data_IF_616073829247
#
_entry.id   IF_616073829247
#
_cell.length_a   1.000
_cell.length_b   1.000
_cell.length_c   1.000
_cell.angle_alpha   90.00
_cell.angle_beta   90.00
_cell.angle_gamma   90.00
#
_symmetry.space_group_name_H-M   'P 1'
#
loop_
_entity.id
_entity.type
_entity.pdbx_description
1 polymer ?
#
# COMPACT_ATOMS: atom_id res chain seq x y z
N UNK A 1 0.17 8.56 20.53
CA UNK A 1 -0.93 7.56 19.60
C UNK A 1 -2.47 7.80 20.29
N UNK A 2 -3.25 7.67 21.67
CA UNK A 2 -4.36 7.53 21.71
C UNK A 2 -5.27 8.96 21.68
N UNK A 3 -5.06 10.23 21.13
CA UNK A 3 -5.98 11.28 20.78
C UNK A 3 -6.23 11.06 19.50
N UNK A 4 -5.58 10.39 18.28
CA UNK A 4 -6.14 10.28 17.46
C UNK A 4 -7.17 9.04 17.32
N UNK A 5 -6.88 7.88 18.21
CA UNK A 5 -7.90 6.69 18.16
C UNK A 5 -9.49 7.44 18.65
N UNK A 6 -9.40 8.67 19.63
CA UNK A 6 -10.86 8.67 20.15
C UNK A 6 -11.46 9.71 19.19
N UNK A 7 -10.49 10.99 18.33
CA UNK A 7 -11.12 11.54 17.37
C UNK A 7 -11.46 10.81 16.08
N UNK A 8 -11.27 9.75 15.86
CA UNK A 8 -11.50 8.82 15.03
C UNK A 8 -12.81 8.02 15.32
N UNK A 9 -12.99 7.56 16.35
CA UNK A 9 -13.86 7.12 17.26
C UNK A 9 -15.27 8.18 16.71
N UNK A 10 -14.91 8.74 17.41
CA UNK A 10 -15.83 10.11 17.18
C UNK A 10 -16.38 10.60 16.35
N UNK A 11 -15.87 10.45 14.81
CA UNK A 11 -15.50 11.40 13.46
C UNK A 11 -16.87 9.99 13.28
N UNK A 12 -16.27 8.78 13.25
CA UNK A 12 -17.19 7.65 13.00
C UNK A 12 -18.50 7.67 13.53
N UNK A 13 -18.55 7.61 14.86
CA UNK A 13 -19.90 7.87 15.47
C UNK A 13 -21.13 9.05 14.51
N UNK A 14 -20.31 10.20 14.65
CA UNK A 14 -20.84 10.90 14.24
C UNK A 14 -21.51 11.30 12.69
N UNK A 15 -20.61 10.43 11.61
CA UNK A 15 -21.00 10.01 10.85
C UNK A 15 -22.30 9.40 10.65
N UNK A 16 -22.07 7.96 11.46
CA UNK A 16 -22.97 6.52 11.56
C UNK A 16 -24.67 7.64 11.75
N UNK A 17 -24.65 8.87 12.44
CA UNK A 17 -25.90 9.04 13.36
C UNK A 17 -26.15 10.09 12.43
N UNK A 18 -25.38 10.67 11.83
CA UNK A 18 -25.78 11.75 10.50
C UNK A 18 -25.58 11.31 8.82
N UNK A 19 -26.97 10.66 8.64
CA UNK A 19 -26.62 9.88 6.83
C UNK A 19 -26.47 10.89 6.55
N UNK A 20 -27.38 12.28 6.37
CA UNK A 20 -27.43 13.05 5.36
C UNK A 20 -25.78 13.40 5.29
N UNK A 21 -25.01 13.90 6.37
CA UNK A 21 -23.62 14.43 6.23
C UNK A 21 -22.91 13.20 5.98
N UNK A 22 -22.90 11.79 6.25
CA UNK A 22 -22.30 10.85 5.45
C UNK A 22 -22.32 10.94 3.74
N UNK A 23 -23.28 11.03 3.43
CA UNK A 23 -24.04 10.84 1.83
C UNK A 23 -23.05 12.54 1.46
N UNK A 24 -22.87 13.71 1.84
CA UNK A 24 -22.28 14.54 1.20
C UNK A 24 -21.08 14.51 1.52
N UNK A 25 -19.95 13.86 2.75
CA UNK A 25 -18.77 13.56 2.45
C UNK A 25 -18.21 12.58 1.65
N UNK A 26 -19.62 11.65 1.43
CA UNK A 26 -18.92 10.84 0.54
C UNK A 26 -19.20 10.90 -0.95
N UNK A 27 -19.77 11.75 -1.48
CA UNK A 27 -19.94 12.84 -2.55
C UNK A 27 -18.96 13.24 -3.09
N UNK A 28 -18.33 14.32 -2.20
CA UNK A 28 -16.93 14.77 -1.89
C UNK A 28 -15.93 14.05 -2.19
N UNK A 29 -15.42 13.46 -1.55
CA UNK A 29 -14.85 12.11 -1.38
C UNK A 29 -14.31 11.58 -3.51
N UNK A 30 -15.86 11.03 -4.01
CA UNK A 30 -15.84 10.66 -4.75
C UNK A 30 -15.74 11.92 -5.67
N UNK A 31 -15.95 13.25 -5.53
CA UNK A 31 -15.70 14.66 -6.62
C UNK A 31 -14.07 14.87 -6.57
N UNK A 32 -13.82 14.60 -5.35
CA UNK A 32 -11.91 14.57 -5.27
C UNK A 32 -11.74 13.52 -5.96
N UNK A 33 -11.22 12.74 -5.56
CA UNK A 33 -10.84 11.14 -5.57
C UNK A 33 -11.01 10.68 -7.26
N UNK A 34 -12.66 10.60 -7.80
CA UNK A 34 -12.55 9.74 -8.55
C UNK A 34 -13.61 8.62 -8.40
N UNK A 35 -13.55 7.97 -9.49
CA UNK A 35 -14.04 6.14 -9.45
C UNK A 35 -12.76 5.48 -9.10
N UNK A 36 -11.77 5.91 -9.23
CA UNK A 36 -10.71 5.36 -8.46
C UNK A 36 -10.02 5.09 -6.94
N UNK A 37 -10.97 5.65 -6.20
CA UNK A 37 -11.22 5.67 -5.23
C UNK A 37 -10.60 4.60 -4.18
N UNK A 38 -10.64 3.23 -4.78
CA UNK A 38 -9.23 2.03 -4.50
C UNK A 38 -9.17 1.73 -6.22
N UNK A 39 -7.75 1.93 -6.56
CA UNK A 39 -7.03 1.26 -7.42
C UNK A 39 -6.96 -0.32 -6.96
N UNK A 40 -8.22 -1.22 -7.23
CA UNK A 40 -8.41 -2.73 -7.38
C UNK A 40 -7.74 -2.92 -8.50
N UNK A 41 -6.23 -2.61 -8.52
CA UNK A 41 -5.47 -3.49 -9.63
C UNK A 41 -5.61 -4.86 -8.52
N UNK A 42 -6.81 -5.59 -9.69
CA UNK A 42 -7.37 -6.80 -9.43
C UNK A 42 -5.92 -8.15 -9.86
N UNK A 43 -5.17 -8.34 -9.24
CA UNK A 43 -3.71 -9.28 -8.70
C UNK A 43 -4.20 -10.22 -8.82
N UNK A 44 -4.08 -11.05 -10.07
CA UNK A 44 -4.45 -12.54 -10.48
C UNK A 44 -3.74 -13.42 -9.69
N UNK A 45 -3.90 -14.44 -8.41
CA UNK A 45 -3.57 -14.79 -7.55
C UNK A 45 -2.78 -14.27 -6.74
N UNK A 46 -3.86 -13.30 -5.88
CA UNK A 46 -3.02 -11.78 -4.94
C UNK A 46 -2.14 -12.76 -3.61
N UNK A 47 -2.60 -13.69 -3.43
CA UNK A 47 -1.89 -14.26 -2.26
C UNK A 47 -0.30 -15.25 -2.66
N UNK A 48 -0.54 -15.34 -3.35
CA UNK A 48 1.32 -15.68 -4.29
C UNK A 48 2.00 -14.69 -4.88
N UNK A 49 3.31 -15.55 -3.93
CA UNK A 49 4.39 -15.28 -4.35
C UNK A 49 4.77 -15.05 -5.13
N UNK A 50 4.74 -13.92 -6.40
CA UNK A 50 4.94 -13.83 -8.25
C UNK A 50 5.75 -13.34 -8.18
N UNK A 51 7.22 -12.61 -8.10
CA UNK A 51 7.94 -11.60 -8.76
C UNK A 51 7.99 -11.52 -9.80
N UNK A 52 8.02 -12.16 -10.91
CA UNK A 52 8.18 -11.96 -12.44
C UNK A 52 6.47 -11.28 -12.83
N UNK A 53 5.54 -11.08 -12.09
CA UNK A 53 4.35 -10.38 -12.19
C UNK A 53 4.97 -8.81 -12.77
N UNK A 54 6.06 -8.24 -12.29
CA UNK A 54 6.75 -7.04 -11.81
C UNK A 54 7.32 -6.60 -13.39
N UNK A 55 7.81 -7.64 -14.22
CA UNK A 55 8.98 -7.88 -15.16
C UNK A 55 8.71 -7.18 -16.56
N UNK A 56 7.17 -6.88 -16.86
CA UNK A 56 6.82 -6.91 -18.38
C UNK A 56 5.50 -6.08 -18.39
N UNK A 57 4.55 -5.40 -17.41
CA UNK A 57 3.95 -4.51 -18.34
C UNK A 57 3.79 -2.94 -17.48
N UNK A 58 2.92 -2.32 -18.23
CA UNK A 58 2.73 -0.90 -17.75
C UNK A 58 1.81 -1.11 -16.51
N UNK A 59 2.21 -1.36 -15.33
CA UNK A 59 1.24 -1.59 -14.57
C UNK A 59 0.68 -0.18 -14.05
N UNK A 60 -0.52 -0.17 -13.43
CA UNK A 60 -1.35 1.09 -13.26
C UNK A 60 -0.59 1.80 -12.13
N UNK A 61 -0.08 3.29 -12.30
CA UNK A 61 0.60 3.97 -11.44
C UNK A 61 0.60 3.81 -9.45
N UNK A 62 -0.87 2.66 -9.51
CA UNK A 62 -1.40 3.01 -8.22
C UNK A 62 -1.62 1.06 -8.06
N UNK A 63 -1.09 0.50 -9.12
CA UNK A 63 -0.72 -1.00 -8.43
C UNK A 63 -0.30 -1.21 -7.27
N UNK A 64 0.68 -0.52 -7.30
CA UNK A 64 1.42 -1.03 -6.01
C UNK A 64 2.29 0.72 -5.64
N UNK A 65 1.50 0.91 -4.04
CA UNK A 65 1.75 2.11 -3.14
C UNK A 65 2.55 1.74 -2.14
N UNK A 66 3.18 0.85 -2.23
CA UNK A 66 4.04 0.38 -0.26
C UNK A 66 4.98 1.55 0.00
N UNK A 67 4.92 2.38 -0.46
CA UNK A 67 5.73 3.47 -0.57
C UNK A 67 4.90 4.94 -1.03
N UNK A 68 3.84 4.67 -0.65
CA UNK A 68 3.11 5.91 -1.38
C UNK A 68 3.04 6.12 -2.62
N UNK A 69 2.34 7.89 -2.89
CA UNK A 69 2.59 8.21 -4.30
C UNK A 69 2.69 9.25 -4.57
N UNK A 70 2.72 10.02 -5.77
CA UNK A 70 2.40 11.51 -6.00
C UNK A 70 3.68 12.37 -5.25
N UNK A 71 2.92 13.68 -5.43
CA UNK A 71 3.92 14.94 -4.59
C UNK A 71 4.31 14.66 -2.79
N UNK A 72 4.07 13.37 -2.10
CA UNK A 72 4.12 12.92 -0.98
C UNK A 72 4.78 11.32 -1.02
N UNK A 73 4.97 11.10 -1.93
CA UNK A 73 6.07 10.20 -1.59
C UNK A 73 6.94 9.97 -0.69
N UNK A 74 7.61 8.67 -0.23
CA UNK A 74 8.09 8.44 1.04
C UNK A 74 10.10 8.99 0.53
N UNK A 75 10.20 9.75 0.96
CA UNK A 75 11.39 10.46 0.95
C UNK A 75 12.79 9.29 0.57
N UNK A 76 12.56 8.61 1.14
CA UNK A 76 14.16 7.53 1.59
C UNK A 76 13.57 6.56 0.20
N UNK A 77 12.59 6.31 -0.35
CA UNK A 77 12.27 5.55 -1.43
C UNK A 77 13.30 5.19 -2.39
N UNK A 78 14.48 5.99 -2.99
CA UNK A 78 15.70 5.10 -3.19
C UNK A 78 16.57 4.68 -2.80
N UNK A 79 16.91 5.03 -1.44
CA UNK A 79 17.51 4.84 -0.19
C UNK A 79 17.33 3.17 0.29
N UNK A 80 15.80 3.09 0.60
CA UNK A 80 15.26 1.80 0.97
C UNK A 80 15.57 0.64 -0.42
N UNK A 81 15.39 1.07 -1.34
CA UNK A 81 15.74 0.15 -2.59
C UNK A 81 16.86 -0.35 -2.48
N UNK A 82 17.66 0.68 -2.77
CA UNK A 82 19.41 0.28 -2.82
C UNK A 82 19.72 -0.69 -1.36
N UNK A 83 19.17 -0.12 0.06
CA UNK A 83 19.84 -1.14 0.99
C UNK A 83 18.80 -2.57 1.03
N UNK A 84 17.64 -2.40 0.47
CA UNK A 84 17.19 -3.81 0.37
C UNK A 84 18.12 -4.62 -0.20
N UNK A 85 18.38 -4.32 -1.36
CA UNK A 85 19.39 -4.96 -2.88
C UNK A 85 20.45 -5.46 -2.24
N UNK A 86 21.00 -3.95 -0.99
CA UNK A 86 22.39 -5.29 -0.95
C UNK A 86 22.35 -5.91 0.41
N UNK A 87 21.48 -5.96 0.94
CA UNK A 87 20.84 -6.38 2.22
C UNK A 87 21.19 -8.07 1.82
N UNK A 88 19.86 -7.85 0.52
CA UNK A 88 19.53 -9.40 0.36
C UNK A 88 20.94 -9.89 -0.79
N UNK A 89 21.62 -9.28 -1.41
CA UNK A 89 22.55 -9.56 -1.87
C UNK A 89 23.81 -10.26 -0.68
N UNK A 90 24.08 -9.75 0.26
CA UNK A 90 25.09 -9.76 1.48
C UNK A 90 24.62 -10.99 2.06
N UNK A 91 23.42 -11.11 2.09
CA UNK A 91 22.80 -12.84 2.88
C UNK A 91 23.17 -13.45 1.73
N UNK A 92 22.50 -13.73 0.63
CA UNK A 92 22.75 -14.71 0.13
C UNK A 92 24.44 -15.39 -0.36
N UNK A 93 25.23 -14.18 -0.30
CA UNK A 93 26.49 -14.31 -0.52
C UNK A 93 27.21 -14.91 0.19
N UNK A 94 26.88 -15.10 1.52
CA UNK A 94 27.52 -15.27 2.83
C UNK A 94 26.73 -16.14 3.57
N UNK A 95 25.42 -16.26 3.46
CA UNK A 95 24.44 -17.57 3.94
C UNK A 95 23.80 -18.34 2.95
N UNK A 96 23.80 -19.02 1.88
CA UNK A 96 23.50 -19.80 1.09
C UNK A 96 24.68 -20.88 0.83
N UNK A 97 24.35 -21.42 2.14
CA UNK A 97 25.35 -22.38 2.43
C UNK A 97 23.89 -23.41 2.91
N UNK A 98 23.00 -23.88 3.16
CA UNK A 98 22.27 -24.81 3.35
C UNK A 98 20.81 -25.05 3.09
N UNK A 99 20.27 -26.08 2.96
CA UNK A 99 18.77 -26.47 1.73
C UNK A 99 18.04 -26.12 3.39
N UNK A 100 17.03 -25.06 3.21
CA UNK A 100 15.99 -24.47 3.83
C UNK A 100 14.78 -25.15 3.52
N UNK A 101 14.78 -26.66 4.19
CA UNK A 101 13.17 -27.39 3.80
C UNK A 101 12.49 -26.24 4.69
N UNK A 102 11.28 -25.66 4.49
CA UNK A 102 10.64 -24.97 5.23
C UNK A 102 9.45 -25.64 4.84
N UNK A 103 8.69 -26.28 6.27
CA UNK A 103 7.58 -27.44 6.77
C UNK A 103 6.34 -26.28 6.13
#
# INVERSE_FOLDING_TARGET
MKLAANVLTTILYLLAVHKDVQKKVRDEILRVLGDNLMPSVNWEDPEKFIPERFENEKHDHYAWLSFGGGNRLFLGFNFSLIEQRITLCALWSNYYHEDVEIL
#
